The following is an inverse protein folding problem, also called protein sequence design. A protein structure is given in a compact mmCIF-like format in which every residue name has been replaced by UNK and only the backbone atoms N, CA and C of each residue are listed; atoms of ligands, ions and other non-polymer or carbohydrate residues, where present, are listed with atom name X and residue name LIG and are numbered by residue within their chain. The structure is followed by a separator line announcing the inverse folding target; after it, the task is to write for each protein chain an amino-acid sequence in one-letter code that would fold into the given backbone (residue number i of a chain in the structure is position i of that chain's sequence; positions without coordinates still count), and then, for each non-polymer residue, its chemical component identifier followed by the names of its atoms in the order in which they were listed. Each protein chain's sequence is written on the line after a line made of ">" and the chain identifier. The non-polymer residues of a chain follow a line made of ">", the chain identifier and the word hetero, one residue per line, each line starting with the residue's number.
data_IF_107926362178
#
_entry.id   IF_107926362178
#
_cell.length_a   1.000
_cell.length_b   1.000
_cell.length_c   1.000
_cell.angle_alpha   90.00
_cell.angle_beta   90.00
_cell.angle_gamma   90.00
#
_symmetry.space_group_name_H-M   'P 1'
#
loop_
_entity.id
_entity.type
_entity.pdbx_description
1 polymer ?
#
# COMPACT_ATOMS: atom_id res chain seq x y z
N UNK A 1 26.16 -1.21 -14.22
CA UNK A 1 24.81 -0.72 -14.43
C UNK A 1 24.04 -0.86 -13.39
N UNK A 2 23.58 -2.76 -14.21
CA UNK A 2 22.81 -3.81 -13.24
C UNK A 2 22.64 -3.85 -11.57
N UNK A 3 24.10 -3.53 -10.94
CA UNK A 3 24.50 -3.51 -9.39
C UNK A 3 23.52 -2.07 -9.22
N UNK A 4 23.38 -1.27 -9.43
CA UNK A 4 22.90 0.34 -8.87
C UNK A 4 21.34 0.06 -9.07
N UNK A 5 20.69 -0.78 -10.02
CA UNK A 5 19.32 -0.96 -10.46
C UNK A 5 18.62 -1.68 -9.06
N UNK A 6 19.72 -3.08 -8.96
CA UNK A 6 19.58 -4.02 -8.24
C UNK A 6 19.38 -3.81 -6.88
N UNK A 7 20.42 -2.77 -6.70
CA UNK A 7 20.47 -1.92 -4.81
C UNK A 7 19.18 -1.00 -5.06
N UNK A 8 18.63 -0.15 -6.11
CA UNK A 8 17.37 0.23 -5.78
C UNK A 8 15.98 -0.59 -6.07
N UNK A 9 15.80 -1.55 -6.09
CA UNK A 9 14.78 -2.81 -6.04
C UNK A 9 15.19 -3.16 -4.88
N UNK A 10 16.34 -3.90 -4.06
CA UNK A 10 16.40 -4.28 -2.97
C UNK A 10 16.05 -3.20 -1.98
N UNK A 11 16.35 -2.07 -1.86
CA UNK A 11 16.30 -0.80 -0.42
C UNK A 11 14.61 -0.82 -0.52
N UNK A 12 13.99 -0.87 -2.06
CA UNK A 12 12.83 -0.21 -2.20
C UNK A 12 11.73 -1.45 -1.34
N UNK A 13 12.01 -2.92 -1.44
CA UNK A 13 11.49 -3.80 -0.78
C UNK A 13 11.61 -4.03 0.53
N UNK A 14 12.70 -3.82 1.21
CA UNK A 14 13.05 -3.39 2.39
C UNK A 14 12.40 -2.31 3.12
N UNK A 15 12.36 -1.01 2.70
CA UNK A 15 11.43 0.19 2.99
C UNK A 15 9.83 -0.33 2.99
N UNK A 16 9.40 -0.65 2.29
CA UNK A 16 8.23 -1.40 2.30
C UNK A 16 8.19 -2.32 2.96
N UNK A 17 8.52 -3.26 3.47
CA UNK A 17 8.55 -4.37 4.21
C UNK A 17 8.43 -3.57 5.52
N UNK A 18 9.38 -3.09 5.91
CA UNK A 18 9.57 -2.20 7.17
C UNK A 18 8.20 -1.14 7.59
N UNK A 19 8.05 -0.55 6.46
CA UNK A 19 6.60 0.20 6.41
C UNK A 19 5.29 -0.79 6.70
N UNK A 20 4.79 -1.49 6.28
CA UNK A 20 4.03 -2.68 6.34
C UNK A 20 3.91 -3.02 7.65
N UNK A 21 4.88 -3.00 8.45
CA UNK A 21 5.33 -4.14 9.84
C UNK A 21 5.00 -2.80 11.14
N UNK A 22 5.83 -1.75 10.63
CA UNK A 22 5.94 -0.65 11.63
C UNK A 22 4.85 0.37 11.59
N UNK A 23 3.57 0.43 10.21
CA UNK A 23 2.32 0.89 10.67
C UNK A 23 1.28 0.19 9.98
N UNK A 24 0.92 -1.38 9.56
CA UNK A 24 -0.10 -1.81 9.00
C UNK A 24 -0.19 -3.22 9.96
N UNK A 25 0.67 -3.46 10.75
CA UNK A 25 0.91 -4.21 11.53
C UNK A 25 -0.28 -4.90 12.27
N UNK A 26 -0.38 -6.12 13.24
CA UNK A 26 -1.58 -5.90 14.02
C UNK A 26 -2.36 -5.14 14.70
N UNK A 27 -1.51 -4.15 15.44
CA UNK A 27 -1.99 -2.82 15.83
C UNK A 27 -2.23 -1.65 15.00
N UNK A 28 -3.15 -0.74 15.10
CA UNK A 28 -2.93 0.25 14.48
C UNK A 28 -3.82 1.52 14.66
N UNK A 29 -3.26 2.46 13.96
CA UNK A 29 -3.71 3.93 14.48
C UNK A 29 -4.11 4.64 13.03
N UNK A 30 -5.08 5.61 13.03
CA UNK A 30 -5.24 6.36 12.21
C UNK A 30 -4.50 7.33 11.76
N UNK A 31 -3.36 7.90 12.83
CA UNK A 31 -2.16 8.35 12.33
C UNK A 31 -0.88 7.39 11.61
N UNK A 32 -0.83 6.53 12.25
CA UNK A 32 0.38 5.49 11.22
C UNK A 32 -0.34 5.26 10.09
N UNK A 33 -1.42 4.70 9.97
CA UNK A 33 -1.56 4.61 8.57
C UNK A 33 -2.05 5.52 7.73
N UNK A 34 -1.91 7.11 7.68
CA UNK A 34 -2.02 8.27 7.28
C UNK A 34 -0.98 8.46 7.00
N UNK A 35 0.37 8.12 7.79
CA UNK A 35 1.82 8.33 7.41
C UNK A 35 1.97 7.35 6.05
N UNK A 36 1.81 5.70 6.56
CA UNK A 36 2.04 4.64 5.36
C UNK A 36 1.46 5.30 4.60
N UNK A 37 0.62 5.78 4.22
CA UNK A 37 -0.37 6.05 2.73
C UNK A 37 0.82 7.45 2.52
N UNK A 38 1.41 7.91 2.73
CA UNK A 38 2.18 9.17 2.26
C UNK A 38 3.57 8.38 1.58
N UNK A 39 4.06 7.52 2.50
CA UNK A 39 5.35 6.74 2.40
C UNK A 39 4.83 6.20 1.38
N UNK A 40 3.97 5.25 1.27
CA UNK A 40 3.96 4.17 0.11
C UNK A 40 3.65 4.78 -1.30
N UNK A 41 2.99 6.28 -1.52
CA UNK A 41 2.59 6.75 -2.38
C UNK A 41 4.08 7.61 -2.88
N UNK A 42 4.92 7.95 -2.15
CA UNK A 42 6.33 8.48 -2.45
C UNK A 42 6.98 7.23 -2.90
N UNK A 43 7.19 5.97 -2.66
CA UNK A 43 7.90 4.77 -2.79
C UNK A 43 7.45 4.32 -4.18
N UNK A 44 5.60 4.48 -4.55
CA UNK A 44 5.09 4.21 -5.90
C UNK A 44 5.93 5.26 -6.94
N UNK A 45 5.92 6.56 -6.50
CA UNK A 45 6.43 7.55 -7.37
C UNK A 45 7.88 7.24 -7.93
N UNK A 46 8.69 7.52 -6.77
CA UNK A 46 10.10 6.80 -7.42
C UNK A 46 10.23 5.94 -7.99
N UNK A 47 9.87 4.86 -8.07
CA UNK A 47 9.77 3.35 -8.82
C UNK A 47 9.24 3.75 -9.81
N UNK A 48 8.27 4.29 -10.09
CA UNK A 48 7.15 4.93 -11.20
C UNK A 48 8.48 6.03 -12.57
N UNK A 49 9.26 6.78 -12.05
CA UNK A 49 10.30 7.79 -12.37
C UNK A 49 11.79 6.96 -12.53
N UNK A 50 12.10 5.76 -12.22
CA UNK A 50 13.21 5.26 -11.96
C UNK A 50 12.65 3.68 -13.36
N UNK A 51 11.61 3.04 -13.62
CA UNK A 51 11.09 2.22 -14.18
C UNK A 51 11.62 2.62 -15.92
N UNK A 52 11.67 3.51 -16.57
CA UNK A 52 11.92 3.53 -17.86
C UNK A 52 13.90 3.15 -17.84
N UNK A 53 14.53 3.72 -17.24
CA UNK A 53 16.12 3.46 -16.98
C UNK A 53 15.88 1.31 -16.59
N UNK A 54 15.27 1.10 -15.96
CA UNK A 54 15.94 -0.32 -15.43
C UNK A 54 14.77 -1.07 -16.50
N UNK A 55 16.49 -2.02 -17.11
CA UNK A 55 15.48 -3.10 -17.96
C UNK A 55 14.22 -4.28 -17.02
N UNK A 56 13.53 -4.50 -17.87
CA UNK A 56 12.33 -4.81 -17.61
C UNK A 56 12.80 -6.89 -17.06
N UNK A 57 12.27 -6.80 -15.64
CA UNK A 57 13.00 -8.26 -14.93
C UNK A 57 11.64 -8.60 -14.08
N UNK A 58 12.40 -9.59 -13.69
CA UNK A 58 10.84 -10.24 -12.64
C UNK A 58 11.36 -9.38 -11.41
N UNK A 59 12.26 -8.91 -10.69
CA UNK A 59 12.16 -7.98 -9.56
C UNK A 59 11.50 -6.87 -9.74
N UNK A 60 11.53 -6.15 -11.07
CA UNK A 60 11.13 -4.85 -11.18
C UNK A 60 9.59 -5.14 -10.64
N UNK A 61 8.94 -6.16 -11.87
CA UNK A 61 7.75 -6.92 -11.69
C UNK A 61 7.38 -7.02 -10.31
N UNK A 62 7.91 -8.08 -9.01
CA UNK A 62 7.29 -7.85 -8.39
C UNK A 62 7.33 -6.54 -7.49
N UNK A 63 8.35 -5.72 -7.36
CA UNK A 63 8.26 -4.89 -6.78
C UNK A 63 7.07 -3.96 -6.65
N UNK A 64 6.79 -4.06 -8.10
CA UNK A 64 5.26 -2.93 -8.80
C UNK A 64 4.30 -3.38 -8.02
N UNK A 65 4.00 -5.02 -7.89
CA UNK A 65 3.27 -5.59 -7.52
C UNK A 65 3.18 -5.84 -5.82
N UNK A 66 4.33 -5.60 -5.26
CA UNK A 66 4.36 -5.29 -3.56
C UNK A 66 3.64 -4.52 -3.36
N UNK A 67 4.37 -2.58 -4.17
CA UNK A 67 4.27 -1.71 -3.66
C UNK A 67 2.65 -1.60 -3.93
N UNK A 68 1.73 -2.17 -5.18
CA UNK A 68 0.38 -2.06 -5.15
C UNK A 68 -0.34 -2.60 -4.34
N UNK A 69 -0.23 -3.69 -3.65
CA UNK A 69 -1.07 -4.72 -3.12
C UNK A 69 -0.72 -3.73 -1.51
N UNK A 70 0.08 -3.53 -1.54
CA UNK A 70 0.65 -2.48 -0.04
C UNK A 70 -0.49 -1.29 0.13
N UNK A 71 -0.44 -0.53 -0.99
CA UNK A 71 -1.23 0.76 -1.09
C UNK A 71 -2.68 0.26 -0.60
N UNK A 72 -3.05 -0.59 -1.56
CA UNK A 72 -4.39 -1.19 -1.57
C UNK A 72 -4.81 -1.81 -0.07
N UNK A 73 -3.93 -2.57 0.41
CA UNK A 73 -3.94 -3.08 2.14
C UNK A 73 -4.40 -1.92 3.38
N UNK A 74 -3.57 -0.93 3.04
CA UNK A 74 -3.16 0.41 3.59
C UNK A 74 -4.94 1.09 3.28
N UNK A 75 -5.15 1.45 2.07
CA UNK A 75 -6.20 2.02 1.73
C UNK A 75 -7.61 1.56 2.42
N UNK A 76 -7.09 0.07 2.42
CA UNK A 76 -8.49 -0.53 3.40
C UNK A 76 -8.68 -0.16 4.86
N UNK A 77 -7.51 -0.64 5.28
CA UNK A 77 -7.02 -0.55 6.67
C UNK A 77 -7.72 1.01 6.69
N UNK A 78 -7.44 2.35 6.23
CA UNK A 78 -7.71 4.05 6.43
C UNK A 78 -9.46 3.54 6.71
N UNK A 79 -9.97 2.51 5.28
CA UNK A 79 -11.48 3.11 5.53
C UNK A 79 -12.01 2.22 6.11
N UNK A 80 -11.98 1.41 6.73
CA UNK A 80 -12.28 0.61 7.85
C UNK A 80 -12.42 1.28 9.78
N UNK A 81 -13.62 1.70 9.59
CA UNK A 81 -13.25 2.78 10.69
C UNK A 81 -13.87 1.99 12.12
N UNK A 82 -13.24 0.70 12.54
CA UNK A 82 -13.90 -0.41 13.44
C UNK A 82 -12.52 -1.27 13.83
N UNK A 83 -13.25 -1.88 14.60
CA UNK A 83 -11.57 -3.08 15.12
C UNK A 83 -12.94 -4.24 14.76
N UNK A 84 -11.93 -5.34 13.88
CA UNK A 84 -13.07 -7.12 13.53
C UNK A 84 -11.77 -7.79 13.31
N UNK A 85 -11.89 -8.97 14.03
CA UNK A 85 -10.89 -10.10 13.62
C UNK A 85 -9.34 -9.64 13.46
N UNK A 86 -8.91 -9.84 12.69
CA UNK A 86 -6.84 -9.45 12.60
C UNK A 86 -6.87 -7.84 12.14
N UNK A 87 -8.05 -7.57 11.92
CA UNK A 87 -8.02 -5.62 11.56
C UNK A 87 -8.64 -4.66 12.82
N UNK A 88 -7.56 -4.51 13.99
CA UNK A 88 -7.30 -3.45 15.38
C UNK A 88 -7.24 -2.47 14.97
N UNK A 89 -7.64 -1.04 15.01
CA UNK A 89 -7.51 0.05 14.95
C UNK A 89 -7.65 0.80 16.52
N UNK A 90 -6.77 1.26 17.04
CA UNK A 90 -6.65 1.62 18.47
C UNK A 90 -7.58 3.02 18.95
N UNK A 91 -7.56 3.56 17.78
CA UNK A 91 -8.52 4.74 17.45
C UNK A 91 -10.24 4.77 17.39
N UNK A 92 -10.20 3.09 17.00
CA UNK A 92 -12.15 2.66 16.82
C UNK A 92 -11.87 1.28 17.31
N UNK A 93 -11.56 1.26 18.75
CA UNK A 93 -11.11 -0.22 19.19
C UNK A 93 -12.60 -1.29 19.38
N UNK A 94 -14.13 -0.94 18.61
CA UNK A 94 -15.24 -1.96 18.62
C UNK A 94 -15.36 -1.65 17.50
N UNK A 95 -16.36 -3.15 17.60
CA UNK A 95 -16.91 -3.22 16.19
C UNK A 95 -18.10 -2.54 16.08
N UNK A 96 -18.24 -1.94 14.55
CA UNK A 96 -19.31 -0.98 14.03
C UNK A 96 -20.09 -1.89 12.99
N UNK A 97 -21.58 -2.75 13.37
CA UNK A 97 -21.89 -3.01 12.55
C UNK A 97 -22.91 -2.59 12.27
N UNK A 98 -23.45 -1.25 12.07
CA UNK A 98 -24.34 -0.42 11.69
C UNK A 98 -23.40 0.04 10.17
N UNK A 99 -22.50 0.52 10.00
CA UNK A 99 -21.41 1.25 9.08
C UNK A 99 -20.59 0.27 8.76
N UNK A 100 -19.99 -0.56 9.01
CA UNK A 100 -18.87 -1.39 8.96
C UNK A 100 -19.47 -2.76 8.58
N UNK A 101 -20.49 -3.40 8.87
CA UNK A 101 -20.97 -4.85 8.55
C UNK A 101 -20.88 -5.21 7.00
N UNK A 102 -19.63 -4.70 6.42
CA UNK A 102 -19.58 -5.23 4.85
C UNK A 102 -17.85 -5.76 4.29
N UNK A 103 -17.94 -5.95 3.38
CA UNK A 103 -16.31 -6.37 2.56
C UNK A 103 -16.09 -4.65 2.25
N UNK A 104 -14.84 -4.55 2.61
CA UNK A 104 -14.16 -3.74 1.68
C UNK A 104 -13.86 -3.52 0.20
N UNK A 105 -14.55 -3.03 -0.44
CA UNK A 105 -14.11 -3.38 -2.25
C UNK A 105 -13.76 -2.21 -2.78
N UNK A 106 -11.94 -2.21 -3.08
CA UNK A 106 -11.47 -1.53 -4.05
C UNK A 106 -11.03 -1.65 -5.43
N UNK A 107 -11.92 -1.04 -6.19
CA UNK A 107 -11.86 -1.66 -8.06
C UNK A 107 -10.89 -0.75 -8.43
N UNK A 108 -10.61 -1.01 -9.42
CA UNK A 108 -9.86 0.40 -10.37
C UNK A 108 -10.96 0.81 -10.83
N UNK A 109 -10.89 2.16 -11.13
CA UNK A 109 -11.61 2.92 -11.90
C UNK A 109 -11.81 2.53 -13.49
N UNK A 110 -12.33 2.01 -14.04
CA UNK A 110 -12.33 1.93 -15.15
C UNK A 110 -11.68 3.24 -16.15
N UNK A 111 -10.83 3.62 -16.73
CA UNK A 111 -10.67 4.32 -17.52
C UNK A 111 -12.00 4.85 -18.39
N UNK A 112 -12.48 5.78 -18.30
CA UNK A 112 -13.32 6.76 -19.04
C UNK A 112 -12.82 6.36 -20.38
N UNK A 113 -13.58 5.88 -21.65
CA UNK A 113 -13.16 6.15 -22.96
C UNK A 113 -13.11 7.47 -23.19
N UNK A 114 -12.07 7.70 -23.76
CA UNK A 114 -11.98 8.85 -24.26
C UNK A 114 -13.29 9.28 -25.04
N UNK A 115 -13.63 9.94 -24.61
CA UNK A 115 -15.41 10.54 -25.24
C UNK A 115 -15.42 11.97 -25.00
N UNK A 116 -14.94 13.09 -26.26
CA UNK A 116 -14.84 14.60 -25.75
C UNK A 116 -13.77 14.88 -25.88
#
# INVERSE_FOLDING_TARGET
>A
RDSSEMILIAHNWDIIRRLMWNYVGIVRTDNRLSLARTHIAQIRMEIREHMPHIKINNDLLELKNLALVSELIIRCAIQRKESRGLHFNMDHPLKDDAHCRSDTVIQRKSRGGAGD
#
